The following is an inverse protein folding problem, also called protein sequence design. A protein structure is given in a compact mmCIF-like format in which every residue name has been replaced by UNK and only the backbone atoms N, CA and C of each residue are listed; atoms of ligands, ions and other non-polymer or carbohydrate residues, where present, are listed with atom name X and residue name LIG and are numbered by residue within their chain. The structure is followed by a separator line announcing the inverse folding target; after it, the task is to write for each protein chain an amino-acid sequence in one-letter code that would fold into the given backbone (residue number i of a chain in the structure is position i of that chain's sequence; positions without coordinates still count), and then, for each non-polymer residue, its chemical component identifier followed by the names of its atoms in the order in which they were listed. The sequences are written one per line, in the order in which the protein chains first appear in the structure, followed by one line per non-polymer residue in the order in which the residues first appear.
data_IF_966224595083
#
_entry.id   IF_966224595083
#
_cell.length_a   1.000
_cell.length_b   1.000
_cell.length_c   1.000
_cell.angle_alpha   90.00
_cell.angle_beta   90.00
_cell.angle_gamma   90.00
#
_symmetry.space_group_name_H-M   'P 1'
#
loop_
_entity.id
_entity.type
_entity.pdbx_description
1 polymer ?
#
# COMPACT_ATOMS: atom_id res chain seq x y z
N UNK A 1 -15.31 -36.82 -14.54
CA UNK A 1 -14.65 -36.69 -13.56
C UNK A 1 -13.19 -36.29 -14.19
N UNK A 2 -13.32 -34.89 -13.96
CA UNK A 2 -11.84 -34.18 -13.76
C UNK A 2 -11.69 -32.91 -12.67
N UNK A 3 -11.11 -33.48 -11.84
CA UNK A 3 -9.92 -32.92 -10.94
C UNK A 3 -10.64 -31.36 -10.65
N UNK A 4 -11.05 -31.15 -9.61
CA UNK A 4 -10.87 -30.48 -8.36
C UNK A 4 -9.70 -29.33 -8.45
N UNK A 5 -10.16 -28.11 -9.38
CA UNK A 5 -9.00 -26.87 -9.23
C UNK A 5 -8.47 -27.01 -7.71
N UNK A 6 -7.51 -27.35 -7.55
CA UNK A 6 -7.27 -27.15 -6.10
C UNK A 6 -7.37 -25.57 -5.81
N UNK A 7 -8.16 -25.10 -5.60
CA UNK A 7 -8.26 -23.46 -5.21
C UNK A 7 -7.21 -22.87 -4.77
N UNK A 8 -6.43 -21.95 -5.36
CA UNK A 8 -5.14 -21.40 -4.91
C UNK A 8 -5.89 -20.68 -3.47
N UNK A 9 -4.99 -21.07 -2.52
CA UNK A 9 -5.43 -20.15 -1.30
C UNK A 9 -3.98 -19.77 -1.10
N UNK A 10 -3.92 -18.50 -1.23
CA UNK A 10 -2.63 -17.95 -0.89
C UNK A 10 -2.13 -17.37 0.31
N UNK A 11 -2.99 -17.51 0.92
CA UNK A 11 -2.79 -17.26 2.53
C UNK A 11 -2.61 -18.26 3.27
N UNK A 12 -1.73 -18.79 3.78
CA UNK A 12 -1.32 -19.59 4.72
C UNK A 12 -1.57 -19.33 6.11
N UNK A 13 -2.81 -19.73 7.11
CA UNK A 13 -3.50 -18.85 8.35
C UNK A 13 -1.97 -19.95 9.46
N UNK A 14 -1.23 -20.61 8.95
CA UNK A 14 -0.26 -21.33 10.19
C UNK A 14 0.83 -20.47 9.76
N UNK A 15 0.98 -20.06 8.84
CA UNK A 15 2.48 -19.06 8.72
C UNK A 15 1.59 -17.46 7.99
N UNK A 16 1.02 -17.01 8.17
CA UNK A 16 0.66 -15.34 7.58
C UNK A 16 1.37 -14.95 7.15
N UNK A 17 2.45 -14.43 7.91
CA UNK A 17 3.01 -13.14 7.29
C UNK A 17 4.11 -13.48 6.68
N UNK A 18 4.55 -14.52 6.09
CA UNK A 18 5.54 -15.51 4.81
C UNK A 18 4.82 -15.37 3.60
N UNK A 19 3.47 -16.11 4.03
CA UNK A 19 3.09 -16.06 2.69
C UNK A 19 2.00 -14.78 2.18
N UNK A 20 2.07 -13.77 3.28
CA UNK A 20 1.75 -12.32 2.80
C UNK A 20 3.23 -11.98 1.90
N UNK A 21 4.16 -11.76 2.88
CA UNK A 21 5.24 -11.47 2.12
C UNK A 21 5.59 -11.75 0.57
N UNK A 22 5.67 -12.86 0.49
CA UNK A 22 5.83 -13.90 -0.68
C UNK A 22 4.83 -13.43 -2.30
N UNK A 23 3.53 -13.26 -1.77
CA UNK A 23 2.11 -12.85 -2.61
C UNK A 23 2.70 -11.00 -3.00
N UNK A 24 3.07 -10.19 -2.06
CA UNK A 24 3.20 -9.00 -2.07
C UNK A 24 5.01 -8.57 -2.67
N UNK A 25 5.66 -9.72 -2.57
CA UNK A 25 7.40 -9.70 -3.27
C UNK A 25 7.75 -8.84 -2.03
N UNK A 26 9.23 -9.20 -2.18
CA UNK A 26 10.76 -8.81 -1.63
C UNK A 26 10.65 -7.09 -0.97
N UNK A 27 9.20 -6.61 -1.85
CA UNK A 27 9.25 -4.64 -1.43
C UNK A 27 7.89 -4.40 -1.55
N UNK A 28 6.49 -4.34 -0.49
CA UNK A 28 6.69 -3.97 0.33
C UNK A 28 6.28 -4.16 1.98
N UNK A 29 7.23 -3.79 2.49
CA UNK A 29 7.53 -3.43 3.91
C UNK A 29 6.09 -2.75 4.58
N UNK A 30 6.16 -2.06 4.41
CA UNK A 30 4.71 -0.98 4.64
C UNK A 30 3.23 -1.63 4.36
N UNK A 31 3.04 -2.34 3.67
CA UNK A 31 1.84 -2.99 3.35
C UNK A 31 1.77 -4.36 3.70
N UNK A 32 2.81 -5.02 3.78
CA UNK A 32 3.05 -6.59 4.10
C UNK A 32 2.44 -6.56 5.94
N UNK A 33 2.99 -5.69 6.44
CA UNK A 33 2.66 -5.87 7.85
C UNK A 33 1.08 -5.37 8.12
N UNK A 34 0.70 -4.26 7.28
CA UNK A 34 -0.93 -4.05 7.33
C UNK A 34 -2.02 -5.50 6.79
N UNK A 35 -1.74 -6.19 6.25
CA UNK A 35 -2.23 -6.86 5.33
C UNK A 35 -1.64 -8.40 6.48
N UNK A 36 -0.77 -8.63 6.88
CA UNK A 36 -0.59 -10.08 7.95
C UNK A 36 -1.54 -9.26 9.42
N UNK A 37 -1.42 -7.77 9.28
CA UNK A 37 -2.72 -7.56 11.09
C UNK A 37 -4.03 -8.21 10.79
N UNK A 38 -4.14 -7.95 9.25
CA UNK A 38 -5.77 -7.84 9.17
C UNK A 38 -5.81 -9.59 9.20
N UNK A 39 -5.02 -10.35 8.42
CA UNK A 39 -5.22 -12.01 8.53
C UNK A 39 -4.99 -12.45 10.14
N UNK A 40 -4.25 -12.26 10.66
CA UNK A 40 -4.52 -12.66 12.14
C UNK A 40 -5.55 -11.86 12.99
N UNK A 41 -6.51 -10.98 12.66
CA UNK A 41 -7.55 -10.65 12.90
C UNK A 41 -8.84 -11.95 12.23
N UNK A 42 -8.27 -11.92 11.04
CA UNK A 42 -9.12 -12.85 10.27
C UNK A 42 -9.51 -14.16 11.35
N UNK A 43 -7.87 -14.86 11.52
CA UNK A 43 -7.91 -16.17 11.93
C UNK A 43 -8.30 -16.66 13.45
N UNK A 44 -8.02 -15.39 13.72
CA UNK A 44 -8.88 -15.26 15.65
C UNK A 44 -10.35 -15.25 15.17
N UNK A 45 -10.93 -14.50 14.90
CA UNK A 45 -12.01 -14.20 14.50
C UNK A 45 -13.22 -15.68 14.02
N UNK A 46 -12.42 -16.17 13.28
CA UNK A 46 -12.82 -17.52 12.65
C UNK A 46 -12.74 -18.38 13.55
N UNK A 47 -11.45 -18.53 14.04
CA UNK A 47 -11.46 -19.88 15.19
C UNK A 47 -11.95 -19.76 16.51
N UNK A 48 -12.84 -18.41 16.90
CA UNK A 48 -13.91 -18.42 17.63
C UNK A 48 -15.24 -18.78 17.14
N UNK A 49 -15.42 -18.37 16.41
CA UNK A 49 -16.75 -18.92 15.73
C UNK A 49 -17.05 -20.36 14.99
N UNK A 50 -15.51 -20.99 14.85
CA UNK A 50 -15.94 -22.44 14.75
C UNK A 50 -15.76 -22.10 12.92
N UNK A 51 -16.07 -20.90 12.30
CA UNK A 51 -16.19 -20.93 11.07
C UNK A 51 -14.96 -21.31 9.89
N UNK A 52 -15.05 -21.70 8.67
CA UNK A 52 -13.63 -21.67 7.31
C UNK A 52 -13.31 -20.39 7.24
N UNK A 53 -11.47 -20.46 7.15
CA UNK A 53 -10.91 -19.30 6.99
C UNK A 53 -11.56 -18.79 5.21
N UNK A 54 -10.97 -17.20 5.31
CA UNK A 54 -11.47 -16.83 4.04
C UNK A 54 -10.51 -17.67 3.27
N UNK A 55 -10.88 -17.89 1.84
CA UNK A 55 -10.03 -18.28 0.81
C UNK A 55 -9.47 -17.12 0.03
N UNK A 56 -8.28 -16.83 -0.07
CA UNK A 56 -7.41 -15.85 -0.66
C UNK A 56 -7.03 -16.17 -2.00
N UNK A 57 -7.55 -15.63 -3.19
CA UNK A 57 -6.97 -16.34 -4.18
C UNK A 57 -5.54 -15.35 -5.00
N UNK A 58 -5.66 -13.89 -4.41
CA UNK A 58 -4.42 -13.08 -4.64
C UNK A 58 -4.05 -11.86 -3.52
N UNK A 59 -3.47 -11.61 -4.02
CA UNK A 59 -2.70 -10.21 -3.18
C UNK A 59 -2.22 -9.41 -3.88
N UNK A 60 -2.25 -8.32 -4.35
CA UNK A 60 -1.48 -7.07 -5.30
C UNK A 60 -1.82 -5.98 -5.20
N UNK A 61 -0.60 -5.22 -5.61
CA UNK A 61 -0.60 -3.83 -5.78
C UNK A 61 -0.94 -3.35 -7.20
N UNK A 62 -2.08 -2.52 -7.61
CA UNK A 62 -2.58 -2.13 -9.07
C UNK A 62 -2.52 -0.86 -9.17
N UNK A 63 -1.94 0.12 -9.62
CA UNK A 63 -1.89 1.28 -10.11
C UNK A 63 -1.67 2.50 -8.61
N UNK A 64 -1.26 2.22 -7.50
CA UNK A 64 -0.66 2.57 -6.06
C UNK A 64 -1.79 2.01 -5.17
N UNK A 65 -2.72 1.14 -5.17
CA UNK A 65 -4.11 0.59 -4.56
C UNK A 65 -3.55 -0.83 -4.23
N UNK A 66 -3.63 -1.50 -3.15
CA UNK A 66 -3.81 -2.78 -2.47
C UNK A 66 -5.13 -3.52 -3.19
N UNK A 67 -5.05 -4.52 -3.91
CA UNK A 67 -6.06 -5.49 -4.45
C UNK A 67 -5.61 -6.61 -3.26
N UNK A 68 -7.38 -6.93 -2.40
CA UNK A 68 -7.16 -8.66 -2.40
C UNK A 68 -8.63 -9.33 -2.79
N UNK A 69 -8.14 -10.34 -3.38
CA UNK A 69 -9.14 -11.20 -4.00
C UNK A 69 -9.51 -12.73 -3.66
N UNK A 70 -10.81 -12.95 -2.87
CA UNK A 70 -11.36 -13.73 -2.11
C UNK A 70 -11.82 -14.65 -3.04
N UNK A 71 -11.92 -15.82 -3.07
CA UNK A 71 -13.14 -16.91 -4.12
C UNK A 71 -14.31 -16.98 -3.16
N UNK A 72 -14.55 -16.69 -2.27
CA UNK A 72 -15.45 -16.68 -1.37
C UNK A 72 -15.60 -15.40 -0.28
N UNK A 73 -16.38 -14.25 -0.51
CA UNK A 73 -16.24 -13.46 0.99
C UNK A 73 -16.56 -14.63 2.42
N UNK A 74 -16.24 -14.02 3.19
CA UNK A 74 -17.01 -14.15 4.62
C UNK A 74 -18.44 -13.46 4.54
N UNK A 75 -19.33 -14.14 4.88
CA UNK A 75 -20.47 -14.06 5.43
C UNK A 75 -20.51 -13.16 6.92
N UNK A 76 -19.33 -12.99 7.23
CA UNK A 76 -19.31 -12.12 9.08
C UNK A 76 -18.83 -10.80 8.43
N UNK A 77 -19.94 -10.37 8.49
CA UNK A 77 -19.86 -8.17 8.41
C UNK A 77 -18.36 -7.73 9.23
N UNK A 78 -17.71 -8.31 10.30
CA UNK A 78 -17.11 -7.70 11.06
C UNK A 78 -15.55 -8.10 9.68
N UNK A 79 -15.59 -9.67 9.36
CA UNK A 79 -14.12 -9.73 8.20
C UNK A 79 -14.60 -8.79 7.47
N UNK A 80 -15.81 -8.66 6.53
CA UNK A 80 -15.62 -7.66 5.29
C UNK A 80 -15.28 -6.20 5.85
N UNK A 81 -15.46 -6.29 6.95
CA UNK A 81 -15.45 -4.38 7.64
C UNK A 81 -13.87 -4.29 7.68
N UNK A 82 -13.01 -5.33 8.07
CA UNK A 82 -11.52 -5.33 8.40
C UNK A 82 -11.08 -5.39 7.00
N UNK A 83 -11.04 -5.91 6.14
CA UNK A 83 -10.97 -5.78 4.75
C UNK A 83 -10.89 -5.24 3.87
N UNK A 84 -12.42 -4.50 4.40
CA UNK A 84 -12.60 -2.88 3.58
C UNK A 84 -11.62 -1.59 4.11
N UNK A 85 -11.66 -1.97 5.70
CA UNK A 85 -10.53 -0.89 6.00
C UNK A 85 -9.13 -0.45 6.32
N UNK A 86 -8.86 -2.37 5.74
CA UNK A 86 -7.10 -2.54 5.76
C UNK A 86 -6.85 -1.85 4.18
N UNK A 87 -7.72 -2.29 3.16
CA UNK A 87 -7.67 -1.78 1.60
C UNK A 87 -7.47 -0.23 2.08
N UNK A 88 -8.08 0.00 2.40
CA UNK A 88 -8.30 1.62 2.48
C UNK A 88 -7.03 2.68 3.42
N UNK A 89 -6.47 1.49 4.76
CA UNK A 89 -5.19 2.02 5.48
C UNK A 89 -4.47 1.90 4.38
N UNK A 90 -4.06 0.73 3.97
CA UNK A 90 -2.67 0.77 3.03
C UNK A 90 -3.11 1.45 1.67
N UNK A 91 -4.16 1.94 0.92
CA UNK A 91 -3.79 2.82 0.00
C UNK A 91 -3.63 4.47 0.07
N UNK A 92 -3.55 4.87 2.06
CA UNK A 92 -3.15 5.99 2.32
C UNK A 92 -1.92 5.60 2.86
N UNK A 93 -1.25 4.35 2.65
CA UNK A 93 0.02 4.46 3.80
C UNK A 93 1.32 3.67 1.98
N UNK A 94 2.18 4.31 2.59
CA UNK A 94 3.29 4.13 1.76
C UNK A 94 3.72 2.65 1.73
N UNK A 95 3.76 2.32 0.56
CA UNK A 95 3.64 0.69 -0.15
C UNK A 95 5.61 0.33 0.63
N UNK A 96 5.83 1.50 0.70
CA UNK A 96 7.57 0.35 0.88
C UNK A 96 8.04 0.77 2.85
N UNK A 97 7.19 1.68 3.65
CA UNK A 97 7.40 1.82 4.93
C UNK A 97 6.46 2.14 5.42
N UNK A 98 4.72 2.01 5.04
CA UNK A 98 3.59 2.30 5.99
C UNK A 98 3.47 3.18 6.23
N UNK A 99 4.08 4.91 5.93
CA UNK A 99 3.96 5.99 6.64
C UNK A 99 3.45 6.47 5.68
N UNK A 100 2.74 7.44 6.62
CA UNK A 100 1.07 8.61 5.54
C UNK A 100 1.65 8.83 4.87
N UNK A 101 1.05 8.47 3.38
CA UNK A 101 1.10 8.38 1.65
C UNK A 101 0.20 9.05 1.18
N UNK A 102 0.29 9.21 -0.20
CA UNK A 102 -0.63 9.64 -1.46
C UNK A 102 -0.43 9.02 -2.51
N UNK A 103 -1.22 8.30 -3.64
CA UNK A 103 -0.62 8.05 -5.06
C UNK A 103 0.33 9.46 -5.75
N UNK A 104 1.59 8.78 -5.65
CA UNK A 104 2.38 10.11 -6.70
C UNK A 104 2.24 8.95 -8.62
N UNK A 105 2.39 10.12 -9.16
CA UNK A 105 2.69 9.69 -10.61
C UNK A 105 4.09 10.44 -10.90
N UNK A 106 4.68 9.06 -11.30
CA UNK A 106 6.40 8.94 -11.37
C UNK A 106 6.38 8.66 -12.61
N UNK A 107 5.64 9.65 -13.95
CA UNK A 107 5.24 9.28 -15.08
C UNK A 107 4.21 8.20 -15.65
N UNK A 108 5.09 6.92 -16.07
CA UNK A 108 4.47 5.28 -16.43
C UNK A 108 3.72 4.48 -14.99
N UNK A 109 4.45 5.15 -13.71
CA UNK A 109 4.26 4.60 -12.82
C UNK A 109 3.40 4.98 -11.69
N UNK A 110 2.12 4.76 -10.93
CA UNK A 110 1.56 5.12 -10.03
C UNK A 110 2.02 4.22 -8.65
N UNK A 111 2.17 5.02 -7.55
CA UNK A 111 2.95 4.15 -6.72
C UNK A 111 2.16 5.01 -5.23
N UNK A 112 2.04 4.42 -4.53
CA UNK A 112 1.85 5.25 -3.19
C UNK A 112 2.76 5.11 -1.53
N UNK A 113 3.22 6.72 -2.26
CA UNK A 113 5.00 6.35 -1.34
C UNK A 113 4.65 7.94 -0.60
N UNK A 114 5.61 7.56 0.86
CA UNK A 114 5.75 8.64 1.15
C UNK A 114 6.76 9.70 0.78
N UNK A 115 6.80 10.82 1.15
CA UNK A 115 7.74 12.23 0.59
C UNK A 115 9.19 11.72 0.43
N UNK A 116 10.03 10.71 1.16
CA UNK A 116 11.38 9.94 1.34
C UNK A 116 11.46 8.93 0.30
N UNK A 117 10.48 7.84 0.86
CA UNK A 117 10.32 6.90 -0.69
C UNK A 117 10.18 6.98 -1.51
N UNK A 118 9.45 8.30 -2.04
CA UNK A 118 9.18 8.88 -3.27
C UNK A 118 10.20 9.41 -4.13
N UNK A 119 11.15 10.42 -3.01
CA UNK A 119 12.20 10.69 -3.88
C UNK A 119 13.48 9.97 -3.72
N UNK A 120 13.42 8.82 -3.62
CA UNK A 120 14.56 7.50 -3.65
C UNK A 120 13.76 6.74 -5.01
N UNK A 121 12.62 6.38 -4.91
CA UNK A 121 12.53 5.76 -6.12
C UNK A 121 12.37 6.83 -7.44
N UNK A 122 12.25 8.32 -7.25
CA UNK A 122 12.18 9.06 -8.31
C UNK A 122 13.82 9.15 -8.38
N UNK A 123 14.45 9.02 -7.81
CA UNK A 123 16.35 8.72 -7.96
C UNK A 123 16.81 7.65 -8.72
N UNK A 124 16.02 6.53 -8.82
CA UNK A 124 16.28 5.20 -9.01
C UNK A 124 16.00 4.98 -10.61
N UNK A 125 14.39 5.84 -10.92
CA UNK A 125 14.17 5.66 -12.16
C UNK A 125 14.04 6.99 -12.96
N UNK A 126 14.87 7.81 -13.30
CA UNK A 126 15.45 9.15 -13.40
C UNK A 126 16.57 8.90 -13.35
N UNK A 127 17.57 8.93 -14.50
CA UNK A 127 19.13 9.38 -14.64
C UNK A 127 19.41 10.68 -14.60
N UNK A 128 18.28 11.83 -14.85
CA UNK A 128 18.10 12.67 -14.67
C UNK A 128 18.14 13.76 -13.20
N UNK A 129 19.04 14.99 -13.02
CA UNK A 129 18.61 16.03 -11.74
C UNK A 129 17.52 16.57 -12.38
N UNK A 130 16.44 15.85 -12.19
CA UNK A 130 15.06 17.13 -12.40
C UNK A 130 15.09 17.44 -10.80
N UNK A 131 14.45 18.92 -11.25
CA UNK A 131 14.17 19.24 -9.71
C UNK A 131 12.60 19.22 -8.92
N UNK A 132 11.76 18.45 -10.53
CA UNK A 132 10.44 18.64 -10.41
C UNK A 132 10.27 16.95 -10.69
N UNK A 133 9.87 15.86 -9.86
CA UNK A 133 9.73 14.84 -10.17
C UNK A 133 8.88 13.89 -10.75
N UNK A 134 7.51 14.75 -9.81
CA UNK A 134 5.90 14.15 -9.64
C UNK A 134 5.19 15.05 -10.55
N UNK A 135 4.30 14.41 -11.61
CA UNK A 135 3.63 15.07 -12.24
C UNK A 135 2.19 15.48 -11.27
N UNK A 136 1.77 16.48 -11.71
CA UNK A 136 0.76 17.19 -10.71
C UNK A 136 -0.79 15.94 -10.76
N UNK A 137 -1.78 15.65 -10.25
CA UNK A 137 -2.71 14.89 -10.03
C UNK A 137 -3.45 16.46 -9.81
N UNK A 138 -4.66 16.51 -10.06
CA UNK A 138 -5.71 17.34 -9.58
C UNK A 138 -5.94 17.64 -7.86
N UNK A 139 -4.74 17.36 -7.22
CA UNK A 139 -4.49 17.58 -5.70
C UNK A 139 -4.43 19.10 -5.27
N UNK A 140 -5.20 19.45 -4.51
CA UNK A 140 -5.43 20.45 -3.84
C UNK A 140 -3.93 21.25 -3.73
N UNK A 141 -3.53 22.16 -3.86
CA UNK A 141 -2.47 23.29 -4.30
C UNK A 141 -2.01 22.91 -2.80
N UNK A 142 -2.42 23.05 -1.55
CA UNK A 142 -2.03 22.70 -0.32
C UNK A 142 -1.10 21.48 0.05
N UNK A 143 -1.41 20.45 -0.03
CA UNK A 143 -0.70 19.46 -0.42
C UNK A 143 0.13 18.76 -1.14
N UNK A 144 0.43 19.93 -2.45
CA UNK A 144 1.96 20.02 -3.66
C UNK A 144 3.04 20.49 -3.12
N UNK A 145 3.73 19.79 -2.69
CA UNK A 145 5.60 20.25 -2.77
C UNK A 145 5.43 21.16 -3.63
N UNK A 146 5.91 22.41 -4.06
CA UNK A 146 6.22 23.60 -4.62
C UNK A 146 7.33 23.30 -5.63
N UNK A 147 8.09 22.58 -4.54
CA UNK A 147 9.83 22.32 -5.67
C UNK A 147 9.33 20.82 -6.62
N UNK A 148 9.11 19.81 -5.98
CA UNK A 148 9.03 18.36 -6.64
C UNK A 148 7.86 17.91 -7.18
N UNK A 149 6.89 18.77 -6.57
CA UNK A 149 5.89 18.27 -7.24
C UNK A 149 5.00 17.03 -6.08
N UNK A 150 5.70 16.84 -5.21
CA UNK A 150 4.95 15.36 -4.37
C UNK A 150 3.58 16.10 -3.80
N UNK A 151 2.88 14.97 -3.93
CA UNK A 151 1.36 15.21 -3.57
C UNK A 151 1.44 14.25 -2.21
N UNK A 152 0.74 15.05 -0.49
CA UNK A 152 1.00 14.32 0.70
C UNK A 152 1.07 15.88 1.98
N UNK A 153 2.01 14.92 2.66
CA UNK A 153 2.31 15.63 3.43
C UNK A 153 3.42 16.57 3.59
N UNK A 154 2.78 17.79 3.52
CA UNK A 154 4.01 19.48 3.45
C UNK A 154 4.64 19.49 4.49
N UNK A 155 5.47 20.57 4.77
CA UNK A 155 6.09 20.53 6.04
C UNK A 155 5.55 21.79 6.63
N UNK A 156 5.38 21.86 7.56
CA UNK A 156 4.05 23.07 8.04
C UNK A 156 5.10 24.32 8.71
N UNK A 157 6.08 23.98 9.06
CA UNK A 157 7.21 25.09 9.34
C UNK A 157 7.76 25.54 8.23
N UNK A 158 7.39 24.73 6.78
CA UNK A 158 8.13 26.01 5.56
C UNK A 158 7.20 26.86 5.26
N UNK A 159 7.60 27.89 4.92
CA UNK A 159 6.68 28.78 4.27
C UNK A 159 6.44 28.84 2.61
N UNK A 160 7.62 28.05 1.87
CA UNK A 160 7.99 27.67 0.86
C UNK A 160 6.30 26.40 -0.09
N UNK A 161 6.40 25.78 1.18
CA UNK A 161 4.82 24.45 0.76
C UNK A 161 6.08 23.13 0.59
N UNK A 162 7.25 23.01 0.59
CA UNK A 162 8.04 21.79 0.52
C UNK A 162 7.42 20.96 1.59
N UNK A 163 7.16 19.82 0.67
CA UNK A 163 7.58 17.91 1.29
C UNK A 163 8.48 18.11 2.39
N UNK A 164 8.98 17.06 3.36
CA UNK A 164 9.96 16.63 4.48
C UNK A 164 10.86 16.99 4.00
N UNK A 165 11.08 15.56 2.30
CA UNK A 165 12.39 15.80 1.97
C UNK A 165 12.80 16.49 1.12
N UNK A 166 12.40 17.62 0.79
CA UNK A 166 12.91 18.93 -0.16
C UNK A 166 13.50 19.49 1.32
N UNK A 167 12.83 20.16 2.33
CA UNK A 167 13.50 20.69 3.62
C UNK A 167 15.03 20.10 3.95
N UNK A 168 14.73 18.66 4.31
CA UNK A 168 15.51 18.30 4.28
C UNK A 168 17.41 18.08 3.53
N UNK A 169 16.72 18.15 2.18
CA UNK A 169 17.94 18.41 1.16
C UNK A 169 18.29 19.58 0.79
N UNK A 170 17.65 20.61 1.54
CA UNK A 170 17.68 22.02 1.23
C UNK A 170 17.25 22.63 -0.49
N UNK A 171 16.75 22.36 -1.07
CA UNK A 171 15.54 22.29 -2.12
C UNK A 171 15.16 23.41 -2.14
#
# INVERSE_FOLDING_TARGET
MSEAEATINVVDYDNIQKSVELELGETPLGWSGIVTELFEHIKVRSDELGIEYPKVLQIKEKFGELRIYFSKVSEDERIRGWVAATINRANQSCEQCGNAARPQNLGSWIMTLCCWCAHEEAARRFNEHKRRYFRRTDAPEHLVCAVCGYVGHIDRSDDRRRCPSCVKKGW
#
